data_IF_370595348877
#
_entry.id   IF_370595348877
#
_cell.length_a   1.000
_cell.length_b   1.000
_cell.length_c   1.000
_cell.angle_alpha   90.00
_cell.angle_beta   90.00
_cell.angle_gamma   90.00
#
_symmetry.space_group_name_H-M   'P 1'
#
loop_
_entity.id
_entity.type
_entity.pdbx_description
1 polymer ?
#
# COMPACT_ATOMS: atom_id res chain seq x y z
N UNK A 1 23.77 0.08 9.34
CA UNK A 1 24.21 -0.34 10.25
C UNK A 1 22.97 -0.83 11.69
N UNK A 2 22.69 0.24 12.21
CA UNK A 2 22.11 -0.01 13.37
C UNK A 2 20.48 -0.91 13.09
N UNK A 3 19.64 -0.07 12.08
CA UNK A 3 18.53 -0.36 11.50
C UNK A 3 18.43 -2.02 10.92
N UNK A 4 19.69 -2.13 10.57
CA UNK A 4 19.61 -3.56 9.94
C UNK A 4 19.81 -4.48 10.59
N UNK A 5 20.48 -4.18 11.95
CA UNK A 5 21.12 -4.91 13.32
C UNK A 5 19.39 -5.61 14.04
N UNK A 6 18.54 -4.26 13.67
CA UNK A 6 17.53 -4.43 14.53
C UNK A 6 16.27 -4.94 14.42
N UNK A 7 16.10 -4.76 12.86
CA UNK A 7 15.25 -6.08 11.66
C UNK A 7 16.06 -7.20 11.72
N UNK A 8 17.12 -7.69 12.13
CA UNK A 8 17.57 -9.04 12.03
C UNK A 8 17.34 -9.70 13.37
N UNK A 9 17.68 -8.87 14.17
CA UNK A 9 17.09 -10.01 15.58
C UNK A 9 15.23 -9.54 15.80
N UNK A 10 14.77 -8.84 15.06
CA UNK A 10 13.59 -8.53 14.87
C UNK A 10 12.94 -9.61 14.14
N UNK A 11 13.50 -10.15 13.18
CA UNK A 11 13.19 -11.51 11.81
C UNK A 11 13.70 -12.28 12.60
N UNK A 12 14.25 -12.46 13.51
CA UNK A 12 15.41 -13.61 14.16
C UNK A 12 14.13 -14.12 15.18
N UNK A 13 13.45 -12.96 16.13
CA UNK A 13 12.94 -13.42 17.33
C UNK A 13 11.10 -13.81 16.34
N UNK A 14 10.96 -13.57 15.01
CA UNK A 14 9.94 -14.09 14.36
C UNK A 14 9.85 -15.23 14.24
N UNK A 15 10.97 -16.04 13.19
CA UNK A 15 11.42 -17.31 12.82
C UNK A 15 11.94 -17.97 14.58
N UNK A 16 11.85 -17.59 15.35
CA UNK A 16 12.17 -18.99 16.59
C UNK A 16 11.36 -19.67 16.46
N UNK A 17 11.81 -20.80 15.97
CA UNK A 17 10.89 -22.27 16.13
C UNK A 17 10.13 -22.19 17.58
N UNK A 18 10.43 -21.63 18.72
CA UNK A 18 9.49 -21.65 19.79
C UNK A 18 8.16 -20.83 19.90
N UNK A 19 7.83 -19.97 18.55
CA UNK A 19 6.32 -19.85 18.51
C UNK A 19 5.53 -20.62 17.83
N UNK A 20 4.22 -20.54 18.84
CA UNK A 20 4.06 -21.88 18.04
C UNK A 20 2.86 -20.84 16.83
N UNK A 21 2.26 -21.83 16.16
CA UNK A 21 1.96 -21.66 14.79
C UNK A 21 1.06 -20.51 14.74
N UNK A 22 0.67 -20.49 15.28
CA UNK A 22 -0.55 -19.32 15.20
C UNK A 22 -0.20 -18.09 15.83
N UNK A 23 0.86 -17.90 16.87
CA UNK A 23 1.97 -16.61 16.63
C UNK A 23 2.68 -16.05 15.17
N UNK A 24 3.07 -16.69 14.56
CA UNK A 24 3.37 -16.56 13.37
C UNK A 24 2.37 -16.10 12.27
N UNK A 25 1.33 -16.79 12.33
CA UNK A 25 0.11 -16.72 11.26
C UNK A 25 -0.27 -15.31 11.84
N UNK A 26 -0.67 -14.94 13.03
CA UNK A 26 -0.93 -13.57 13.86
C UNK A 26 -0.27 -12.45 13.24
N UNK A 27 1.39 -12.46 12.97
CA UNK A 27 2.10 -11.57 13.19
C UNK A 27 2.05 -11.27 11.35
N UNK A 28 2.14 -12.52 10.32
CA UNK A 28 1.48 -12.50 8.90
C UNK A 28 0.88 -11.57 8.74
N UNK A 29 -0.37 -11.99 9.37
CA UNK A 29 -1.93 -11.24 9.27
C UNK A 29 -1.26 -9.78 9.64
N UNK A 30 -0.94 -9.41 10.61
CA UNK A 30 -0.72 -8.00 10.89
C UNK A 30 0.03 -7.22 9.89
N UNK A 31 1.23 -7.74 9.18
CA UNK A 31 2.44 -7.58 8.16
C UNK A 31 1.42 -7.22 7.27
N UNK A 32 0.04 -8.06 6.64
CA UNK A 32 -0.54 -7.22 5.57
C UNK A 32 -1.88 -6.49 5.81
N UNK A 33 -1.88 -6.62 7.16
CA UNK A 33 -2.64 -5.16 7.90
C UNK A 33 -2.16 -3.82 7.36
N UNK A 34 -0.90 -3.78 8.14
CA UNK A 34 -0.17 -2.77 8.37
C UNK A 34 0.37 -2.08 6.25
N UNK A 35 0.76 -3.03 5.62
CA UNK A 35 0.86 -2.48 4.39
C UNK A 35 -0.36 -2.92 3.44
N UNK A 36 -1.82 -2.76 3.69
CA UNK A 36 -2.88 -2.16 3.47
C UNK A 36 -3.16 -1.38 3.67
N UNK A 37 -3.02 -0.75 5.09
CA UNK A 37 -2.98 0.59 5.63
C UNK A 37 -2.47 1.51 5.11
N UNK A 38 -0.80 1.28 5.11
CA UNK A 38 -0.12 2.07 3.88
C UNK A 38 -0.70 2.12 2.61
N UNK A 39 -1.26 1.11 1.94
CA UNK A 39 -2.00 1.78 0.60
C UNK A 39 -2.82 2.24 0.66
N UNK A 40 -4.17 2.59 1.73
CA UNK A 40 -4.95 3.10 1.67
C UNK A 40 -4.86 4.33 1.81
N UNK A 41 -3.44 4.95 2.76
CA UNK A 41 -3.54 6.32 3.33
C UNK A 41 -2.25 6.60 1.25
N UNK A 42 -1.97 6.08 0.76
CA UNK A 42 -1.29 6.22 -0.26
C UNK A 42 -2.48 6.68 -1.41
N UNK A 43 -3.09 6.14 -1.74
CA UNK A 43 -3.86 6.20 -2.55
C UNK A 43 -5.05 7.52 -2.20
N UNK A 44 -5.22 7.62 -0.68
CA UNK A 44 -6.11 8.86 -0.46
C UNK A 44 -5.43 10.25 -0.54
N UNK A 45 -3.67 10.23 -0.70
CA UNK A 45 -3.15 11.11 -0.69
C UNK A 45 -3.15 11.62 -2.38
N UNK A 46 -3.02 10.21 -3.26
CA UNK A 46 -2.64 10.44 -4.66
C UNK A 46 -3.95 11.22 -5.14
N UNK A 47 -5.00 10.38 -4.65
CA UNK A 47 -6.62 11.08 -5.04
C UNK A 47 -6.76 12.72 -4.91
N UNK A 48 -6.15 13.16 -3.90
CA UNK A 48 -6.65 14.27 -3.10
C UNK A 48 -5.34 15.31 -4.02
N UNK A 49 -4.33 14.68 -4.11
CA UNK A 49 -3.55 15.43 -5.29
C UNK A 49 -4.17 15.54 -6.92
N UNK A 50 -4.76 14.34 -7.18
CA UNK A 50 -4.91 14.69 -8.68
C UNK A 50 -6.43 15.68 -8.52
N UNK A 51 -7.55 15.66 -7.41
CA UNK A 51 -8.64 16.79 -7.24
C UNK A 51 -8.09 17.66 -7.22
N UNK A 52 -7.03 18.06 -6.63
CA UNK A 52 -6.80 19.38 -6.13
C UNK A 52 -6.06 20.29 -7.50
N UNK A 53 -5.22 19.04 -8.58
CA UNK A 53 -5.24 19.60 -9.60
C UNK A 53 -5.92 19.57 -10.80
N UNK A 54 -6.99 19.06 -10.71
CA UNK A 54 -8.26 20.03 -11.60
C UNK A 54 -9.00 20.83 -11.20
N UNK A 55 -8.80 21.66 -10.20
CA UNK A 55 -8.92 22.73 -9.91
C UNK A 55 -8.42 23.87 -10.82
N UNK A 56 -10.09 24.38 -11.01
CA UNK A 56 -10.85 25.88 -12.15
C UNK A 56 -9.02 26.67 -12.51
N UNK A 57 -8.49 27.17 -11.06
CA UNK A 57 -7.79 28.38 -11.01
C UNK A 57 -6.58 27.67 -11.33
N UNK A 58 -6.04 26.87 -11.10
CA UNK A 58 -4.89 26.00 -11.29
C UNK A 58 -4.78 25.38 -12.44
N UNK A 59 -6.02 25.65 -13.15
CA UNK A 59 -6.05 24.81 -14.29
C UNK A 59 -5.31 26.03 -15.35
N UNK A 60 -6.09 27.27 -15.29
CA UNK A 60 -5.99 28.09 -15.90
C UNK A 60 -4.98 28.97 -15.52
N UNK A 61 -3.98 28.74 -14.60
CA UNK A 61 -2.94 29.18 -14.31
C UNK A 61 -1.90 28.06 -15.21
N UNK A 62 -2.29 26.83 -15.43
CA UNK A 62 -1.00 26.14 -15.76
C UNK A 62 -1.43 26.09 -17.57
N UNK A 63 -2.61 26.28 -18.23
CA UNK A 63 -2.57 26.75 -19.20
C UNK A 63 -2.12 28.15 -20.41
N UNK A 64 -1.56 28.66 -19.00
CA UNK A 64 -0.35 30.01 -19.69
C UNK A 64 0.46 29.71 -19.85
N UNK A 65 1.14 28.56 -19.71
CA UNK A 65 2.82 27.85 -19.35
C UNK A 65 2.83 26.57 -19.91
N UNK A 66 2.74 26.46 -21.59
CA UNK A 66 2.81 25.14 -22.66
C UNK A 66 3.53 23.80 -22.03
N UNK A 67 4.99 24.32 -21.06
CA UNK A 67 5.61 23.38 -21.11
C UNK A 67 5.13 23.26 -19.49
N UNK A 68 4.71 23.49 -18.26
CA UNK A 68 4.43 23.24 -17.58
C UNK A 68 2.98 21.98 -17.37
N UNK A 69 1.88 22.74 -18.75
CA UNK A 69 0.95 21.87 -19.37
C UNK A 69 1.44 20.41 -19.14
N UNK A 70 2.71 20.25 -20.19
CA UNK A 70 3.24 18.83 -20.23
C UNK A 70 3.43 18.04 -19.44
N UNK A 71 4.20 19.06 -18.66
CA UNK A 71 4.55 18.62 -16.96
C UNK A 71 3.75 17.53 -16.34
N UNK A 72 3.10 18.17 -16.02
CA UNK A 72 1.43 18.18 -14.99
C UNK A 72 0.60 16.88 -15.83
N UNK A 73 0.68 17.04 -17.10
CA UNK A 73 -0.19 16.13 -17.58
C UNK A 73 0.54 14.82 -17.84
N UNK A 74 1.85 14.64 -17.81
CA UNK A 74 2.60 13.30 -17.96
C UNK A 74 2.90 12.79 -16.11
N UNK A 75 2.96 14.00 -15.03
CA UNK A 75 2.73 13.74 -14.07
C UNK A 75 1.58 12.98 -13.66
N UNK A 76 0.40 13.20 -13.89
CA UNK A 76 -1.20 13.33 -13.65
C UNK A 76 -1.23 11.31 -14.53
N UNK A 77 -0.95 11.09 -15.22
CA UNK A 77 -0.67 10.41 -16.14
C UNK A 77 -0.38 8.82 -15.39
N UNK A 78 0.78 9.24 -15.38
CA UNK A 78 1.85 8.41 -14.17
C UNK A 78 1.47 7.93 -12.79
N UNK A 79 0.85 8.86 -12.30
CA UNK A 79 -0.03 8.62 -10.91
C UNK A 79 -0.91 8.05 -11.08
N UNK A 80 -1.67 8.15 -12.20
CA UNK A 80 -3.20 7.54 -11.99
C UNK A 80 -2.45 5.69 -12.80
N UNK A 81 -1.63 5.35 -13.40
CA UNK A 81 -1.17 4.18 -13.78
C UNK A 81 -0.87 3.35 -11.97
N UNK A 82 0.25 4.55 -11.17
CA UNK A 82 0.41 4.02 -10.19
C UNK A 82 -0.56 3.72 -8.95
N UNK A 83 -1.87 4.54 -8.97
CA UNK A 83 -3.21 3.99 -8.32
C UNK A 83 -3.74 2.78 -8.62
N UNK A 84 -4.02 2.99 -9.93
CA UNK A 84 -4.67 1.32 -10.60
C UNK A 84 -3.54 0.08 -9.70
N UNK A 85 -2.43 0.15 -10.29
CA UNK A 85 -1.47 -0.51 -9.76
C UNK A 85 -1.52 -1.21 -7.74
N UNK A 86 -2.12 0.33 -7.12
CA UNK A 86 -1.78 0.18 -5.98
C UNK A 86 -3.16 -0.60 -5.55
N UNK A 87 -4.05 0.12 -6.03
CA UNK A 87 -5.35 -0.84 -5.80
C UNK A 87 -5.45 -2.42 -6.67
N UNK A 88 -4.93 -3.06 -6.98
CA UNK A 88 -4.59 -4.13 -7.46
C UNK A 88 -4.26 -4.47 -6.69
N UNK A 89 -2.91 -4.05 -6.23
CA UNK A 89 -2.05 -4.97 -5.22
C UNK A 89 -3.45 -4.83 -3.52
N UNK A 90 -3.47 -3.96 -3.41
CA UNK A 90 -4.30 -4.05 -2.23
C UNK A 90 -5.75 -5.04 -1.93
N UNK A 91 -6.62 -5.13 -3.21
CA UNK A 91 -7.33 -6.36 -3.71
C UNK A 91 -6.60 -7.79 -3.46
N UNK A 92 -5.33 -7.78 -3.91
CA UNK A 92 -4.64 -9.50 -4.00
C UNK A 92 -4.70 -9.63 -2.54
N UNK A 93 -3.91 -8.56 -1.14
CA UNK A 93 -3.64 -8.73 -0.40
C UNK A 93 -4.85 -8.94 0.19
N UNK A 94 -5.69 -8.32 0.16
CA UNK A 94 -7.26 -8.48 0.65
C UNK A 94 -7.74 -10.08 0.38
N UNK A 95 -7.69 -10.59 -0.72
CA UNK A 95 -7.96 -11.77 -1.40
C UNK A 95 -7.51 -13.08 -0.55
N UNK A 96 -5.69 -12.82 -0.35
CA UNK A 96 -5.42 -13.61 0.43
C UNK A 96 -5.44 -13.37 1.61
N UNK A 97 -5.49 -12.49 2.37
CA UNK A 97 -6.20 -12.52 4.24
C UNK A 97 -7.55 -13.43 4.21
N UNK A 98 -8.63 -13.08 2.99
CA UNK A 98 -9.75 -13.98 3.40
C UNK A 98 -9.32 -15.29 2.78
N UNK A 99 -9.01 -15.61 1.86
CA UNK A 99 -8.25 -17.13 1.99
C UNK A 99 -7.66 -18.16 3.14
N UNK A 100 -6.51 -17.27 4.00
CA UNK A 100 -6.03 -17.82 4.80
C UNK A 100 -6.58 -17.94 6.01
N UNK A 101 -7.86 -16.48 6.30
CA UNK A 101 -9.19 -16.84 7.14
C UNK A 101 -10.05 -17.73 6.89
N UNK A 102 -10.41 -18.34 5.70
CA UNK A 102 -11.00 -19.50 5.35
C UNK A 102 -10.46 -20.86 5.82
N UNK A 103 -9.26 -21.17 5.27
CA UNK A 103 -8.56 -22.23 6.06
C UNK A 103 -8.46 -22.29 7.29
N UNK A 104 -8.05 -21.08 8.19
CA UNK A 104 -8.07 -21.39 9.98
C UNK A 104 -9.57 -22.08 9.88
N UNK A 105 -10.66 -21.07 9.36
CA UNK A 105 -12.10 -21.37 9.85
C UNK A 105 -12.48 -22.72 9.67
N UNK A 106 -11.85 -23.81 8.70
CA UNK A 106 -11.70 -24.98 8.21
C UNK A 106 -11.37 -25.84 9.34
N UNK A 107 -9.74 -25.57 9.12
CA UNK A 107 -9.55 -26.06 10.39
C UNK A 107 -9.73 -26.67 11.91
N UNK A 108 -10.58 -25.44 11.98
CA UNK A 108 -11.05 -25.15 13.51
C UNK A 108 -12.29 -25.70 13.81
N UNK A 109 -12.91 -26.10 12.94
CA UNK A 109 -14.60 -26.90 12.91
C UNK A 109 -14.71 -28.38 12.85
#
# INVERSE_FOLDING_TARGET
MIILTYLNKLMDSLYDENIPEIGRLALDVYIFCVILFFSYLNIMANLRILISLDNKSIQNWRNKFSFIKKVVNIYKKTRIEFLIFEIFLSLFIILFLLYYSYQIYIFHL
#
